data_IF_102823824653
#
_entry.id   IF_102823824653
#
_cell.length_a   1.000
_cell.length_b   1.000
_cell.length_c   1.000
_cell.angle_alpha   90.00
_cell.angle_beta   90.00
_cell.angle_gamma   90.00
#
_symmetry.space_group_name_H-M   'P 1'
#
loop_
_entity.id
_entity.type
_entity.pdbx_description
1 polymer ?
#
# COMPACT_ATOMS: atom_id res chain seq x y z
N UNK A 1 16.22 7.30 18.81
CA UNK A 1 17.05 6.50 18.11
C UNK A 1 16.41 5.79 16.92
N UNK A 2 16.20 5.60 15.51
CA UNK A 2 16.59 6.82 14.78
C UNK A 2 15.35 7.25 13.66
N UNK A 3 15.47 8.79 13.97
CA UNK A 3 14.93 9.51 13.06
C UNK A 3 15.37 9.32 11.74
N UNK A 4 14.47 9.15 10.72
CA UNK A 4 14.77 8.68 9.05
C UNK A 4 13.87 10.37 8.29
N UNK A 5 14.49 11.02 7.87
CA UNK A 5 14.16 12.18 7.07
C UNK A 5 12.64 11.92 6.44
N UNK A 6 12.00 12.98 6.71
CA UNK A 6 10.96 12.86 5.65
C UNK A 6 10.91 14.24 4.63
N UNK A 7 10.69 13.67 3.35
CA UNK A 7 10.10 14.50 2.48
C UNK A 7 8.36 14.56 1.82
N UNK A 8 8.32 15.65 1.93
CA UNK A 8 6.91 16.73 1.34
C UNK A 8 5.47 16.19 2.10
N UNK A 9 5.53 17.49 2.71
CA UNK A 9 4.27 17.92 2.82
C UNK A 9 3.19 16.91 3.88
N UNK A 10 3.82 16.60 5.55
CA UNK A 10 3.14 15.98 6.37
C UNK A 10 2.35 17.34 7.08
N UNK A 11 1.29 16.92 7.39
CA UNK A 11 0.72 17.75 8.64
C UNK A 11 0.92 17.11 10.35
N UNK A 12 1.07 17.34 11.55
CA UNK A 12 1.51 16.58 12.88
C UNK A 12 0.15 17.31 13.87
N UNK A 13 -0.83 16.53 13.49
CA UNK A 13 -2.29 16.77 14.20
C UNK A 13 -2.34 15.37 15.58
N UNK A 14 -2.88 15.92 17.23
CA UNK A 14 -2.64 14.88 17.78
C UNK A 14 -1.89 13.57 17.89
N UNK A 15 -0.56 13.93 17.77
CA UNK A 15 0.63 12.68 18.01
C UNK A 15 0.52 11.60 16.81
N UNK A 16 -0.56 12.21 15.75
CA UNK A 16 -0.01 11.08 14.60
C UNK A 16 0.02 12.16 13.10
N UNK A 17 0.77 11.57 12.47
CA UNK A 17 0.96 11.97 10.81
C UNK A 17 -0.33 11.85 10.26
N UNK A 18 -0.92 13.05 10.04
CA UNK A 18 -2.18 13.11 9.27
C UNK A 18 -1.78 13.10 7.59
N UNK A 19 -1.72 11.85 7.15
CA UNK A 19 -1.47 12.29 5.49
C UNK A 19 -3.01 12.50 4.75
N UNK A 20 -2.71 13.94 4.28
CA UNK A 20 -3.73 13.82 3.42
C UNK A 20 -4.25 12.77 2.51
N UNK A 21 -5.75 13.01 2.26
CA UNK A 21 -5.90 12.06 1.41
C UNK A 21 -5.69 12.21 -0.24
N UNK A 22 -5.60 13.27 -0.72
CA UNK A 22 -4.64 13.65 -1.50
C UNK A 22 -3.01 13.38 -1.81
N UNK A 23 -2.55 12.74 -0.86
CA UNK A 23 -1.07 12.70 -0.77
C UNK A 23 -1.13 11.03 -0.82
N UNK A 24 -2.43 10.33 0.16
CA UNK A 24 -2.69 9.00 -0.14
C UNK A 24 -2.88 8.55 -1.73
N UNK A 25 -4.03 9.24 -1.98
CA UNK A 25 -4.40 8.81 -2.95
C UNK A 25 -3.01 8.91 -4.30
N UNK A 26 -1.85 9.83 -4.39
CA UNK A 26 -0.60 9.99 -4.90
C UNK A 26 0.36 8.80 -4.73
N UNK A 27 0.64 8.78 -3.40
CA UNK A 27 1.63 7.23 -2.95
C UNK A 27 0.85 6.16 -3.41
N UNK A 28 -0.90 5.89 -3.65
CA UNK A 28 -0.99 4.59 -4.06
C UNK A 28 -1.27 4.29 -5.48
N UNK A 29 -1.30 5.66 -6.16
CA UNK A 29 -0.83 5.39 -7.89
C UNK A 29 0.38 5.28 -7.80
N UNK A 30 1.00 6.16 -7.06
CA UNK A 30 2.75 5.42 -7.87
C UNK A 30 3.18 4.40 -7.17
N UNK A 31 2.47 3.48 -6.22
CA UNK A 31 2.92 2.16 -6.32
C UNK A 31 2.65 1.30 -7.67
N UNK A 32 1.29 1.27 -7.47
CA UNK A 32 0.58 1.05 -9.15
C UNK A 32 1.70 1.54 -10.43
N UNK A 33 2.06 2.39 -10.51
CA UNK A 33 2.66 2.67 -11.92
C UNK A 33 3.79 2.56 -11.91
N UNK A 34 4.74 2.09 -10.86
CA UNK A 34 5.87 1.44 -10.17
C UNK A 34 5.82 -0.41 -10.35
N UNK A 35 4.96 -0.66 -9.55
CA UNK A 35 5.32 -2.43 -9.85
C UNK A 35 4.52 -2.50 -11.69
N UNK A 36 4.03 -1.62 -12.32
CA UNK A 36 4.44 -2.00 -14.13
C UNK A 36 5.33 -1.62 -14.63
N UNK A 37 6.13 -1.11 -14.31
CA UNK A 37 7.32 -0.79 -15.08
C UNK A 37 8.13 -1.75 -14.03
N UNK A 38 7.80 -2.36 -12.89
CA UNK A 38 8.73 -3.47 -12.71
C UNK A 38 8.49 -4.77 -13.58
N UNK A 39 6.66 -5.16 -13.43
CA UNK A 39 6.35 -6.46 -14.36
C UNK A 39 6.65 -6.47 -15.60
N UNK A 40 7.15 -5.02 -16.53
CA UNK A 40 8.08 -5.39 -17.63
C UNK A 40 9.25 -5.47 -17.82
N UNK A 41 9.94 -5.44 -16.68
CA UNK A 41 11.25 -5.13 -16.70
C UNK A 41 11.70 -6.30 -15.80
N UNK A 42 10.82 -7.69 -15.71
CA UNK A 42 10.98 -8.94 -15.35
C UNK A 42 11.45 -9.69 -16.54
N UNK A 43 12.36 -10.92 -15.84
CA UNK A 43 12.73 -12.03 -16.85
C UNK A 43 11.53 -12.45 -17.52
N UNK A 44 11.61 -13.12 -19.34
CA UNK A 44 10.56 -13.27 -20.05
C UNK A 44 10.85 -14.76 -19.83
N UNK A 45 10.12 -15.22 -18.90
CA UNK A 45 9.58 -16.55 -18.18
C UNK A 45 8.27 -16.64 -18.01
N UNK A 46 7.65 -18.13 -18.43
CA UNK A 46 6.42 -18.28 -17.61
C UNK A 46 5.76 -18.63 -16.35
N UNK A 47 7.07 -18.30 -15.64
CA UNK A 47 7.08 -18.00 -13.52
C UNK A 47 6.83 -16.79 -13.62
N UNK A 48 8.07 -15.93 -14.20
CA UNK A 48 7.75 -14.87 -13.96
C UNK A 48 6.63 -13.93 -14.68
N UNK A 49 5.78 -14.55 -15.32
CA UNK A 49 4.50 -13.77 -16.06
C UNK A 49 3.52 -13.85 -15.16
N UNK A 50 3.51 -15.28 -14.57
CA UNK A 50 2.20 -15.82 -13.22
C UNK A 50 2.27 -14.75 -12.26
N UNK A 51 3.51 -14.44 -11.54
CA UNK A 51 4.28 -14.25 -10.19
C UNK A 51 3.96 -12.21 -10.68
N UNK A 52 4.19 -11.89 -12.01
CA UNK A 52 4.27 -10.28 -12.41
C UNK A 52 2.56 -9.83 -12.13
N UNK A 53 1.60 -10.83 -12.77
CA UNK A 53 0.39 -10.97 -12.81
C UNK A 53 -0.43 -10.42 -11.51
N UNK A 54 0.21 -11.23 -10.56
CA UNK A 54 -0.05 -11.37 -9.49
C UNK A 54 0.56 -9.99 -8.41
N UNK A 55 1.17 -10.31 -8.84
CA UNK A 55 1.51 -8.21 -8.17
C UNK A 55 1.11 -7.28 -8.34
N UNK A 56 1.17 -7.12 -9.93
CA UNK A 56 0.04 -6.27 -10.59
C UNK A 56 -0.75 -5.76 -10.19
N UNK A 57 -1.46 -7.16 -10.03
CA UNK A 57 -3.29 -6.81 -9.64
C UNK A 57 -3.34 -6.64 -8.16
N UNK A 58 -2.97 -7.28 -7.35
CA UNK A 58 -2.58 -6.80 -6.18
C UNK A 58 -1.91 -5.13 -5.63
N UNK A 59 -1.12 -4.78 -6.41
CA UNK A 59 -0.79 -3.56 -6.17
C UNK A 59 -1.63 -2.66 -6.75
N UNK A 60 -2.04 -2.52 -8.04
CA UNK A 60 -2.95 -1.76 -8.96
C UNK A 60 -4.75 -1.60 -8.22
N UNK A 61 -4.70 -2.95 -7.23
CA UNK A 61 -5.97 -2.64 -6.44
C UNK A 61 -6.06 -2.12 -5.29
N UNK A 62 -5.09 -1.33 -4.59
CA UNK A 62 -4.92 -1.00 -3.36
C UNK A 62 -4.93 0.41 -3.59
N UNK A 63 -4.80 1.10 -4.72
CA UNK A 63 -5.07 2.41 -4.95
C UNK A 63 -6.40 2.21 -5.57
N UNK A 64 -7.07 1.39 -6.39
CA UNK A 64 -8.34 1.57 -6.84
C UNK A 64 -9.46 1.60 -5.52
N UNK A 65 -9.18 0.88 -4.43
CA UNK A 65 -9.93 0.43 -3.15
C UNK A 65 -9.53 1.38 -2.31
N UNK A 66 -8.26 2.04 -2.34
CA UNK A 66 -8.49 3.00 -1.48
C UNK A 66 -9.27 4.64 -1.85
N UNK A 67 -9.38 4.78 -3.26
CA UNK A 67 -10.36 5.52 -4.15
C UNK A 67 -11.66 5.01 -3.82
N UNK A 68 -11.99 3.84 -3.29
CA UNK A 68 -13.69 3.60 -3.68
C UNK A 68 -13.57 3.85 -1.71
N UNK A 69 -12.99 3.78 -1.16
CA UNK A 69 -12.73 4.07 0.19
C UNK A 69 -13.31 5.47 0.91
N UNK A 70 -12.37 6.51 -0.16
CA UNK A 70 -12.67 7.73 0.02
C UNK A 70 -14.29 8.11 -0.35
N UNK A 71 -14.90 7.56 -0.96
CA UNK A 71 -16.34 7.56 -1.24
C UNK A 71 -17.46 6.41 -0.24
N UNK A 72 -16.75 6.00 0.67
CA UNK A 72 -17.46 5.25 1.91
C UNK A 72 -18.79 5.90 2.62
N UNK A 73 -19.73 5.37 2.03
CA UNK A 73 -21.67 5.97 2.68
C UNK A 73 -21.12 5.93 4.53
N UNK A 74 -20.01 5.37 5.14
CA UNK A 74 -20.77 5.50 6.29
C UNK A 74 -19.02 4.97 7.10
N UNK A 75 -18.79 5.03 8.52
CA UNK A 75 -18.23 4.39 9.41
C UNK A 75 -17.79 3.24 9.25
N UNK A 76 -18.33 2.29 8.86
CA UNK A 76 -18.71 0.53 8.56
C UNK A 76 -18.50 0.82 7.47
N UNK A 77 -18.74 0.77 6.20
CA UNK A 77 -18.59 1.07 5.01
C UNK A 77 -16.80 1.75 4.80
N UNK A 78 -16.44 2.81 5.60
CA UNK A 78 -15.00 3.02 5.23
C UNK A 78 -13.86 2.34 5.85
N UNK A 79 -14.56 1.60 7.18
CA UNK A 79 -13.67 0.16 7.73
C UNK A 79 -13.65 -0.71 6.67
N UNK A 80 -14.71 -1.81 6.07
CA UNK A 80 -14.67 -2.56 5.42
C UNK A 80 -13.48 -2.35 3.91
N UNK A 81 -13.94 -1.25 3.30
CA UNK A 81 -13.32 -1.01 2.21
C UNK A 81 -11.62 -0.91 2.31
N UNK A 82 -11.20 -0.16 3.63
CA UNK A 82 -9.80 -0.20 4.18
C UNK A 82 -9.46 -1.25 3.93
N UNK A 83 -9.77 -2.49 4.50
CA UNK A 83 -9.68 -3.76 4.86
C UNK A 83 -9.46 -4.23 3.90
N UNK A 84 -9.90 -4.18 2.40
CA UNK A 84 -9.46 -4.41 1.02
C UNK A 84 -8.23 -4.33 1.32
N UNK A 85 -7.63 -2.24 1.29
CA UNK A 85 -6.60 -2.09 0.81
C UNK A 85 -5.50 -2.52 1.53
N UNK A 86 -5.94 -2.83 2.63
CA UNK A 86 -4.76 -3.75 3.91
C UNK A 86 -4.44 -4.74 3.42
N UNK A 87 -5.43 -5.79 3.18
CA UNK A 87 -5.18 -7.14 2.42
C UNK A 87 -4.41 -7.21 1.00
N UNK A 88 -4.78 -6.14 0.22
CA UNK A 88 -3.92 -5.99 -1.21
C UNK A 88 -2.59 -5.50 -1.29
N UNK A 89 -2.83 -4.56 -0.05
CA UNK A 89 -1.08 -3.41 0.40
C UNK A 89 -0.27 -5.16 0.80
N UNK A 90 -0.69 -6.01 2.16
CA UNK A 90 0.12 -7.01 2.15
C UNK A 90 -0.02 -8.23 0.84
N UNK A 91 -0.68 -8.27 0.83
CA UNK A 91 -0.48 -9.73 -0.75
C UNK A 91 0.75 -9.07 -1.68
N UNK A 92 0.81 -7.43 -1.87
CA UNK A 92 2.05 -6.83 -2.82
C UNK A 92 3.18 -7.01 -2.01
N UNK A 93 3.19 -7.20 -0.69
CA UNK A 93 4.94 -7.24 -0.48
C UNK A 93 5.05 -8.26 -0.56
N UNK A 94 4.03 -9.34 -0.37
CA UNK A 94 4.33 -10.66 0.05
C UNK A 94 5.11 -11.66 -1.39
N UNK A 95 4.45 -11.05 -2.78
CA UNK A 95 5.10 -11.20 -4.16
C UNK A 95 5.86 -10.80 -4.60
N UNK A 96 6.24 -9.04 -3.93
CA UNK A 96 7.59 -8.71 -4.20
C UNK A 96 8.94 -9.44 -2.69
N UNK A 97 8.23 -10.10 -2.08
CA UNK A 97 9.16 -11.47 -1.31
C UNK A 97 9.54 -12.39 -2.25
N UNK A 98 8.66 -13.28 -2.96
CA UNK A 98 8.43 -14.15 -3.74
C UNK A 98 9.79 -13.72 -5.37
N UNK A 99 9.57 -12.67 -5.56
CA UNK A 99 9.94 -12.05 -6.66
C UNK A 99 11.67 -12.36 -6.67
N UNK A 100 11.90 -11.38 -5.00
CA UNK A 100 13.23 -11.42 -4.83
C UNK A 100 13.69 -12.71 -4.02
N UNK A 101 12.98 -13.85 -3.55
CA UNK A 101 13.92 -15.10 -3.22
C UNK A 101 13.98 -16.14 -4.38
N UNK A 102 13.12 -15.88 -5.11
CA UNK A 102 12.74 -16.60 -6.43
C UNK A 102 14.12 -16.42 -7.34
N UNK A 103 15.18 -15.36 -7.01
CA UNK A 103 15.84 -15.04 -8.00
C UNK A 103 15.52 -14.21 -9.53
N UNK A 104 14.34 -13.70 -9.52
CA UNK A 104 13.58 -12.54 -10.30
C UNK A 104 14.04 -11.42 -10.96
N UNK A 105 14.82 -11.11 -9.36
CA UNK A 105 15.02 -9.49 -9.49
C UNK A 105 15.94 -8.99 -8.12
N UNK A 106 16.74 -8.76 -8.03
CA UNK A 106 18.02 -8.17 -6.79
C UNK A 106 16.86 -7.09 -5.85
N UNK A 107 17.00 -7.72 -4.37
CA UNK A 107 16.74 -6.94 -3.55
C UNK A 107 17.14 -5.31 -3.44
N UNK A 108 17.59 -5.03 -4.14
CA UNK A 108 18.46 -3.74 -3.92
C UNK A 108 17.32 -2.62 -5.13
N UNK A 109 17.39 -3.29 -6.39
CA UNK A 109 15.83 -3.12 -6.97
C UNK A 109 14.53 -2.05 -6.34
N UNK A 110 14.32 -3.71 -5.02
CA UNK A 110 12.81 -3.42 -5.13
C UNK A 110 12.94 -2.84 -3.44
N UNK A 111 13.91 -2.51 -2.81
CA UNK A 111 13.72 -2.33 -1.27
C UNK A 111 13.26 -0.64 -0.74
N UNK A 112 13.20 0.24 -2.17
CA UNK A 112 12.58 1.72 -2.42
C UNK A 112 11.18 1.36 -2.63
N UNK A 113 10.23 0.16 -3.13
CA UNK A 113 9.54 -0.06 -3.65
C UNK A 113 8.33 -1.53 -2.34
N UNK A 114 9.63 -2.13 -1.75
CA UNK A 114 8.89 -2.40 -0.80
C UNK A 114 8.46 -2.06 0.85
N UNK A 115 9.93 -0.89 0.82
CA UNK A 115 9.40 0.17 1.92
C UNK A 115 7.94 1.09 1.92
N UNK A 116 7.88 1.86 0.90
CA UNK A 116 7.09 2.51 0.23
C UNK A 116 5.55 1.63 0.27
N UNK A 117 5.65 0.72 0.05
CA UNK A 117 4.06 -0.67 -0.04
C UNK A 117 4.34 -1.08 1.49
N UNK A 118 5.16 -1.17 2.75
CA UNK A 118 5.04 -1.50 3.91
C UNK A 118 4.69 -0.10 4.61
N UNK A 119 4.93 1.39 4.30
CA UNK A 119 4.22 2.36 4.87
C UNK A 119 2.81 2.48 4.52
N UNK A 120 2.45 2.66 2.98
CA UNK A 120 0.78 2.41 2.66
C UNK A 120 0.33 1.12 3.54
N UNK A 121 0.53 -0.26 3.79
CA UNK A 121 0.09 -0.74 4.79
C UNK A 121 -0.09 -0.56 6.35
N UNK A 122 1.24 -0.12 6.92
CA UNK A 122 0.86 0.73 7.60
C UNK A 122 0.31 1.49 8.37
N UNK A 123 -0.10 2.59 7.42
CA UNK A 123 -1.10 3.81 7.39
C UNK A 123 -2.39 3.20 7.06
N UNK A 124 -2.82 2.04 6.85
CA UNK A 124 -4.21 1.77 6.20
C UNK A 124 -4.30 0.86 7.48
N UNK A 125 -3.20 0.11 8.20
CA UNK A 125 -4.00 -0.72 9.70
C UNK A 125 -3.95 0.87 10.50
N UNK A 126 -3.09 1.59 10.43
CA UNK A 126 -3.38 2.91 11.77
C UNK A 126 -4.82 3.56 11.48
N UNK A 127 -5.49 3.74 10.04
CA UNK A 127 -6.18 4.21 9.82
C UNK A 127 -7.59 3.31 10.55
N UNK A 128 -7.98 1.99 10.30
CA UNK A 128 -8.81 1.38 10.67
C UNK A 128 -8.82 1.37 12.19
N UNK A 129 -7.47 0.90 12.96
CA UNK A 129 -7.43 1.34 14.16
C UNK A 129 -8.20 2.19 14.58
N UNK A 130 -7.77 3.49 14.10
CA UNK A 130 -8.79 5.06 14.59
C UNK A 130 -9.77 5.27 14.31
N UNK A 131 -10.60 4.28 13.04
CA UNK A 131 -11.91 4.30 12.62
C UNK A 131 -12.44 3.62 13.94
N UNK A 132 -11.97 2.32 13.97
CA UNK A 132 -12.63 1.51 15.66
C UNK A 132 -12.64 1.87 16.53
N UNK A 133 -11.97 2.73 17.22
CA UNK A 133 -11.72 3.11 18.39
C UNK A 133 -13.06 3.88 18.47
N UNK A 134 -12.73 5.19 17.57
CA UNK A 134 -13.92 6.22 17.49
C UNK A 134 -15.34 5.73 17.33
N UNK A 135 -15.63 4.40 16.38
CA UNK A 135 -17.19 3.94 16.41
C UNK A 135 -17.15 3.25 17.42
N UNK A 136 -16.38 2.70 18.88
CA UNK A 136 -16.86 2.04 19.61
C UNK A 136 -17.44 3.27 20.72
N UNK A 137 -16.87 4.21 20.95
CA UNK A 137 -17.28 5.35 21.93
C UNK A 137 -18.25 5.83 21.31
N UNK A 138 -18.81 5.84 20.27
CA UNK A 138 -19.74 6.61 19.76
C UNK A 138 -21.11 5.94 20.30
N UNK A 139 -21.36 4.15 21.01
CA UNK A 139 -22.56 3.42 21.06
C UNK A 139 -22.50 3.10 22.25
#
# INVERSE_FOLDING_TARGET
>A
MRAGVPPVEQTFQDGFWIVNEKQFKDRTKQLGLRVIYLVEALPQTRTADVIGKQVLRSATSVGANYRAACRAKSTADLIAKLSIVEEEADETLYWLEILVEAGMISADKLTNLMQETAEILAMTVASIKTLKEKHKSKI
#
